data_IF_271683533247
#
_entry.id   IF_271683533247
#
_cell.length_a   1.000
_cell.length_b   1.000
_cell.length_c   1.000
_cell.angle_alpha   90.00
_cell.angle_beta   90.00
_cell.angle_gamma   90.00
#
_symmetry.space_group_name_H-M   'P 1'
#
loop_
_entity.id
_entity.type
_entity.pdbx_description
1 polymer ?
#
# COMPACT_ATOMS: atom_id res chain seq x y z
N UNK A 1 -35.58 -0.22 9.82
CA UNK A 1 -34.72 -1.05 9.35
C UNK A 1 -33.56 -1.47 9.80
N UNK A 2 -33.81 -2.27 10.84
CA UNK A 2 -32.35 -2.33 11.84
C UNK A 2 -31.23 -3.43 10.83
N UNK A 3 -29.87 -2.69 11.04
CA UNK A 3 -28.75 -3.69 11.08
C UNK A 3 -27.88 -3.12 12.00
N UNK A 4 -28.24 -4.07 13.03
CA UNK A 4 -27.19 -3.96 14.35
C UNK A 4 -26.22 -4.56 13.61
N UNK A 5 -24.81 -3.83 13.62
CA UNK A 5 -23.45 -3.77 13.31
C UNK A 5 -23.46 -4.63 14.52
N UNK A 6 -23.17 -5.68 14.95
CA UNK A 6 -22.87 -6.60 16.15
C UNK A 6 -21.39 -6.36 16.10
N UNK A 7 -21.07 -5.96 17.04
CA UNK A 7 -19.45 -5.46 17.80
C UNK A 7 -18.45 -6.45 17.08
N UNK A 8 -17.28 -5.49 16.84
CA UNK A 8 -16.06 -6.14 16.53
C UNK A 8 -15.47 -7.03 18.03
N UNK A 9 -14.77 -8.06 17.57
CA UNK A 9 -14.73 -8.64 19.41
C UNK A 9 -13.71 -7.92 19.93
N UNK A 10 -13.68 -7.65 21.05
CA UNK A 10 -12.87 -6.69 22.08
C UNK A 10 -11.76 -7.97 22.29
N UNK A 11 -10.95 -7.37 21.97
CA UNK A 11 -9.66 -7.87 21.87
C UNK A 11 -8.35 -8.23 20.59
N UNK A 12 -8.92 -7.74 19.58
CA UNK A 12 -8.08 -7.82 18.65
C UNK A 12 -6.76 -6.49 18.73
N UNK A 13 -5.35 -7.05 18.88
CA UNK A 13 -4.53 -6.62 19.48
C UNK A 13 -4.36 -5.60 18.10
N UNK A 14 -3.59 -4.27 18.42
CA UNK A 14 -2.89 -3.71 17.11
C UNK A 14 -2.50 -4.04 16.49
N UNK A 15 -1.25 -4.92 16.61
CA UNK A 15 -0.45 -5.97 15.71
C UNK A 15 -1.62 -6.74 14.76
N UNK A 16 -2.64 -7.07 15.42
CA UNK A 16 -3.77 -7.77 14.49
C UNK A 16 -4.27 -7.30 13.15
N UNK A 17 -5.10 -5.94 13.69
CA UNK A 17 -5.50 -5.44 13.17
C UNK A 17 -4.51 -4.89 12.17
N UNK A 18 -3.34 -4.30 12.39
CA UNK A 18 -2.47 -3.91 11.28
C UNK A 18 -2.08 -4.78 10.32
N UNK A 19 -1.97 -6.03 10.75
CA UNK A 19 -2.16 -7.44 10.10
C UNK A 19 -3.07 -7.23 8.72
N UNK A 20 -4.42 -7.49 9.09
CA UNK A 20 -5.64 -7.32 8.55
C UNK A 20 -5.78 -6.58 7.47
N UNK A 21 -5.33 -5.34 7.63
CA UNK A 21 -5.19 -4.08 6.99
C UNK A 21 -3.94 -4.52 6.03
N UNK A 22 -2.35 -4.85 6.08
CA UNK A 22 -1.54 -4.79 5.39
C UNK A 22 -1.99 -6.31 4.63
N UNK A 23 -3.08 -6.97 4.80
CA UNK A 23 -3.71 -8.12 4.02
C UNK A 23 -4.25 -7.72 2.89
N UNK A 24 -5.13 -6.80 3.16
CA UNK A 24 -6.83 -6.28 2.23
C UNK A 24 -5.77 -5.23 1.22
N UNK A 25 -4.91 -4.24 1.96
CA UNK A 25 -4.40 -3.59 0.69
C UNK A 25 -3.11 -4.11 -0.05
N UNK A 26 -2.70 -4.62 -0.12
CA UNK A 26 -1.53 -6.42 -0.71
C UNK A 26 -2.91 -6.83 -1.68
N UNK A 27 -3.86 -6.95 -1.12
CA UNK A 27 -5.05 -7.92 -2.52
C UNK A 27 -5.49 -6.54 -2.96
N UNK A 28 -6.03 -5.53 -2.54
CA UNK A 28 -6.35 -4.27 -3.64
C UNK A 28 -5.04 -3.57 -4.31
N UNK A 29 -3.89 -3.83 -4.05
CA UNK A 29 -2.76 -3.38 -4.92
C UNK A 29 -2.85 -4.15 -6.25
N UNK A 30 -2.82 -5.56 -5.85
CA UNK A 30 -2.30 -6.76 -6.97
C UNK A 30 -3.59 -6.56 -7.79
N UNK A 31 -5.04 -6.83 -7.27
CA UNK A 31 -6.18 -6.15 -8.34
C UNK A 31 -5.91 -5.16 -9.02
N UNK A 32 -5.90 -3.89 -8.63
CA UNK A 32 -5.50 -2.72 -9.58
C UNK A 32 -4.02 -3.02 -10.81
N UNK A 33 -3.11 -3.85 -10.44
CA UNK A 33 -1.82 -3.82 -11.04
C UNK A 33 -2.78 -5.21 -12.11
N UNK A 34 -3.07 -6.06 -11.64
CA UNK A 34 -3.76 -6.95 -12.71
C UNK A 34 -4.70 -6.47 -13.95
N UNK A 35 -5.48 -5.43 -13.44
CA UNK A 35 -6.76 -4.80 -14.27
C UNK A 35 -5.60 -3.79 -14.90
N UNK A 36 -4.44 -2.67 -14.73
CA UNK A 36 -3.98 -2.04 -15.02
C UNK A 36 -3.33 -2.39 -16.40
N UNK A 37 -2.56 -3.70 -16.32
CA UNK A 37 -1.57 -5.05 -17.07
C UNK A 37 -2.46 -5.25 -18.04
N UNK A 38 -3.47 -6.02 -17.60
CA UNK A 38 -4.21 -6.70 -18.52
C UNK A 38 -4.00 -7.92 -18.85
N UNK A 39 -2.79 -8.61 -18.31
CA UNK A 39 -2.56 -10.04 -18.77
C UNK A 39 -1.85 -10.38 -17.02
N UNK A 40 -2.31 -12.05 -17.17
CA UNK A 40 -1.67 -12.54 -15.37
C UNK A 40 0.09 -13.10 -15.68
N UNK A 41 0.72 -12.15 -14.66
CA UNK A 41 1.68 -12.62 -14.80
C UNK A 41 2.39 -13.68 -14.61
N UNK A 42 3.38 -14.59 -14.73
CA UNK A 42 3.78 -16.23 -14.77
C UNK A 42 4.82 -16.01 -13.56
N UNK A 43 5.32 -14.94 -13.08
CA UNK A 43 6.29 -14.48 -12.24
C UNK A 43 5.98 -13.07 -11.15
N UNK A 44 6.22 -13.10 -10.26
CA UNK A 44 5.78 -12.32 -9.31
C UNK A 44 6.79 -12.23 -8.13
N UNK A 45 7.69 -10.72 -8.40
CA UNK A 45 8.28 -10.44 -7.47
C UNK A 45 7.96 -9.18 -6.19
N UNK A 46 7.90 -9.50 -5.09
CA UNK A 46 7.32 -8.83 -4.10
C UNK A 46 8.53 -8.42 -2.87
N UNK A 47 8.23 -7.37 -2.14
CA UNK A 47 9.12 -8.00 -0.70
C UNK A 47 8.87 -9.10 0.23
N UNK A 48 9.52 -9.45 0.97
CA UNK A 48 9.36 -10.70 2.05
C UNK A 48 8.00 -10.80 3.10
N UNK A 49 6.81 -9.87 2.70
CA UNK A 49 6.17 -9.56 3.68
C UNK A 49 5.18 -10.63 3.34
N UNK A 50 4.60 -10.79 4.32
CA UNK A 50 3.70 -12.32 4.48
C UNK A 50 2.42 -12.06 4.38
N UNK A 51 2.45 -10.63 3.80
CA UNK A 51 0.86 -10.13 3.28
C UNK A 51 0.60 -10.26 1.34
N UNK A 52 1.65 -10.41 0.78
CA UNK A 52 2.02 -10.97 -0.51
C UNK A 52 1.59 -12.22 -0.68
N UNK A 53 2.51 -13.48 -0.52
CA UNK A 53 1.34 -14.57 -0.35
C UNK A 53 0.11 -14.93 -0.35
N UNK A 54 -0.49 -14.52 0.74
CA UNK A 54 -1.57 -14.56 1.29
C UNK A 54 -2.96 -14.41 -0.52
N UNK A 55 -1.98 -12.91 -0.48
CA UNK A 55 -2.93 -12.29 -1.58
C UNK A 55 -2.57 -12.93 -3.26
N UNK A 56 -1.85 -13.12 -3.38
CA UNK A 56 -1.33 -14.02 -4.29
C UNK A 56 -2.75 -15.21 -4.56
N UNK A 57 -2.27 -16.47 -3.52
CA UNK A 57 -3.83 -17.22 -3.42
C UNK A 57 -4.90 -16.68 -3.13
N UNK A 58 -5.17 -16.01 -2.73
CA UNK A 58 -6.74 -15.54 -2.61
C UNK A 58 -7.32 -14.80 -4.16
N UNK A 59 -6.38 -14.44 -4.73
CA UNK A 59 -6.93 -13.67 -6.72
C UNK A 59 -6.39 -15.15 -7.25
N UNK A 60 -5.91 -16.24 -6.76
CA UNK A 60 -5.92 -17.73 -7.62
C UNK A 60 -4.72 -16.91 -8.63
N UNK A 61 -3.59 -16.88 -8.36
CA UNK A 61 -2.51 -16.40 -9.32
C UNK A 61 -1.65 -18.11 -9.35
N UNK A 62 -1.19 -18.55 -10.42
CA UNK A 62 -0.25 -19.41 -10.77
C UNK A 62 0.85 -19.00 -10.78
N UNK A 63 1.37 -17.82 -10.63
CA UNK A 63 2.54 -17.13 -10.82
C UNK A 63 3.36 -17.68 -9.59
N UNK A 64 4.77 -17.99 -10.14
CA UNK A 64 5.96 -17.71 -9.36
C UNK A 64 6.25 -16.86 -8.64
N UNK A 65 6.00 -17.14 -7.41
CA UNK A 65 6.69 -15.60 -6.06
C UNK A 65 7.83 -16.12 -5.71
N UNK A 66 8.88 -14.90 -6.49
CA UNK A 66 10.12 -14.84 -6.56
C UNK A 66 10.04 -13.85 -4.89
N UNK A 67 11.10 -13.88 -3.82
CA UNK A 67 11.38 -13.34 -2.97
C UNK A 67 12.80 -13.43 -2.70
N UNK A 68 13.47 -13.24 -4.27
CA UNK A 68 15.32 -13.77 -4.20
C UNK A 68 15.75 -12.46 -3.47
N UNK A 69 17.31 -12.33 -2.69
CA UNK A 69 17.66 -11.62 -2.15
C UNK A 69 17.83 -10.45 -3.64
N UNK A 70 17.87 -9.17 -3.31
CA UNK A 70 17.44 -8.04 -3.98
C UNK A 70 16.57 -8.09 -5.42
N UNK A 71 15.56 -9.26 -5.69
CA UNK A 71 15.41 -9.09 -6.91
C UNK A 71 13.88 -8.15 -7.22
N UNK A 72 13.64 -7.60 -5.64
CA UNK A 72 12.83 -6.23 -5.84
C UNK A 72 13.35 -5.01 -6.10
N UNK A 73 14.90 -5.03 -6.04
CA UNK A 73 15.59 -3.84 -6.61
C UNK A 73 14.84 -2.67 -7.10
N UNK A 74 14.28 -3.38 -8.22
CA UNK A 74 13.83 -2.50 -10.00
C UNK A 74 12.68 -2.14 -9.40
N UNK A 75 11.64 -2.66 -8.85
CA UNK A 75 10.27 -1.96 -8.43
C UNK A 75 10.49 -0.56 -7.35
N UNK A 76 11.84 -0.80 -6.29
CA UNK A 76 12.55 -0.10 -4.81
C UNK A 76 12.83 1.05 -5.61
N UNK A 77 14.06 0.94 -7.10
CA UNK A 77 14.47 1.89 -7.56
C UNK A 77 13.68 2.35 -8.14
N UNK A 78 12.46 2.21 -9.13
CA UNK A 78 11.08 3.00 -9.62
C UNK A 78 10.23 3.84 -8.69
N UNK A 79 10.26 3.83 -7.49
CA UNK A 79 9.91 4.62 -7.01
C UNK A 79 10.90 5.83 -6.21
N UNK A 80 12.03 5.83 -6.68
CA UNK A 80 13.01 7.19 -6.16
C UNK A 80 12.47 8.30 -6.87
N UNK A 81 12.01 8.57 -7.75
CA UNK A 81 11.74 9.93 -7.96
C UNK A 81 10.47 10.45 -7.82
N UNK A 82 9.23 9.22 -7.59
CA UNK A 82 8.36 9.63 -6.68
C UNK A 82 8.59 10.03 -5.83
N UNK A 83 9.18 9.60 -4.82
CA UNK A 83 9.80 9.78 -3.80
C UNK A 83 10.30 11.48 -3.20
N UNK A 84 11.45 11.29 -4.29
CA UNK A 84 11.89 12.53 -4.21
C UNK A 84 11.35 13.79 -4.95
N UNK A 85 10.06 13.95 -5.37
CA UNK A 85 8.88 14.75 -5.72
C UNK A 85 8.11 14.62 -4.61
N UNK A 86 7.74 13.48 -4.11
CA UNK A 86 7.13 14.10 -2.75
C UNK A 86 7.76 14.98 -1.63
N UNK A 87 9.19 14.08 -1.29
CA UNK A 87 9.82 15.03 -0.50
C UNK A 87 10.15 16.31 -0.56
N UNK A 88 10.15 16.97 -2.07
CA UNK A 88 10.67 17.78 -2.34
C UNK A 88 8.78 18.73 -2.32
N UNK A 89 7.26 17.99 -2.31
CA UNK A 89 6.44 19.18 -2.32
C UNK A 89 5.98 18.87 -0.63
N UNK A 90 6.04 18.32 -0.07
CA UNK A 90 5.88 18.01 1.55
C UNK A 90 7.17 18.96 2.17
N UNK A 91 7.43 19.54 1.76
CA UNK A 91 8.82 20.25 3.07
C UNK A 91 8.41 22.05 2.72
N UNK A 92 7.33 22.29 3.67
CA UNK A 92 8.03 23.58 3.65
C UNK A 92 9.10 23.63 3.70
N UNK A 93 9.77 24.82 3.40
CA UNK A 93 11.60 25.27 3.71
C UNK A 93 11.65 25.40 5.02
N UNK A 94 10.79 26.35 6.00
CA UNK A 94 10.39 26.55 7.34
C UNK A 94 8.69 26.67 7.41
N UNK A 95 8.24 26.71 8.94
CA UNK A 95 7.00 26.25 9.46
C UNK A 95 6.41 27.60 9.38
N UNK A 96 7.30 28.23 8.84
CA UNK A 96 6.14 29.64 8.25
C UNK A 96 5.79 29.81 7.29
N UNK A 97 6.26 29.19 5.93
CA UNK A 97 5.68 28.87 5.18
C UNK A 97 4.45 27.74 4.62
N UNK A 98 4.97 26.97 5.64
CA UNK A 98 3.71 26.26 5.71
C UNK A 98 2.40 26.82 6.58
N UNK A 99 2.98 28.09 7.41
CA UNK A 99 2.12 28.24 7.87
C UNK A 99 0.75 29.70 7.18
N UNK A 100 2.14 29.76 5.83
CA UNK A 100 1.44 31.20 5.34
C UNK A 100 0.38 30.65 4.23
N UNK A 101 0.76 29.54 3.91
CA UNK A 101 -0.14 28.45 2.90
C UNK A 101 -0.87 28.12 3.35
N UNK A 102 -1.26 27.80 4.82
CA UNK A 102 -2.45 27.19 5.77
C UNK A 102 -3.36 28.25 5.07
N UNK A 103 -2.99 29.91 5.99
CA UNK A 103 -3.07 30.68 5.86
C UNK A 103 -3.92 31.33 5.00
N UNK A 104 -3.65 31.18 3.34
CA UNK A 104 -4.39 31.19 2.56
C UNK A 104 -5.53 30.47 1.92
N UNK A 105 -5.16 29.22 2.70
CA UNK A 105 -5.93 28.43 1.91
C UNK A 105 -6.97 27.57 2.63
N UNK A 106 -6.95 28.43 4.08
CA UNK A 106 -8.22 27.74 5.11
C UNK A 106 -9.53 28.60 5.33
N UNK A 107 -9.26 29.78 4.28
CA UNK A 107 -10.99 30.57 3.46
C UNK A 107 -11.53 29.46 2.90
N UNK A 108 -12.17 28.78 2.65
CA UNK A 108 -13.35 27.84 2.59
C UNK A 108 -14.38 27.56 3.09
#
# INVERSE_FOLDING_TARGET
>A
RNIVAEAAQPGANVSEVARALRHRSARKLLRKLLKKHGFAPTRITTDRLKSYPVAIRHERLSAIHDQGLRANNRAENSHRPVRRRERKQQRFKSSGSAQQFLSIHAAV
#
